data_IF_535248454199
#
_entry.id   IF_535248454199
#
_cell.length_a   1.000
_cell.length_b   1.000
_cell.length_c   1.000
_cell.angle_alpha   90.00
_cell.angle_beta   90.00
_cell.angle_gamma   90.00
#
_symmetry.space_group_name_H-M   'P 1'
#
loop_
_entity.id
_entity.type
_entity.pdbx_description
1 polymer ?
#
# COMPACT_ATOMS: atom_id res chain seq x y z
N UNK A 1 -11.60 -1.74 0.64
CA UNK A 1 -12.05 -4.18 0.57
C UNK A 1 -12.35 -4.40 -0.61
N UNK A 2 -13.65 -3.44 -1.23
CA UNK A 2 -14.13 -4.17 -2.78
C UNK A 2 -13.18 -3.84 -3.30
N UNK A 3 -12.38 -3.44 -3.54
CA UNK A 3 -10.59 -3.47 -4.74
C UNK A 3 -9.82 -5.05 -4.45
N UNK A 4 -9.78 -5.31 -3.00
CA UNK A 4 -9.34 -6.38 -2.68
C UNK A 4 -9.67 -7.66 -3.19
N UNK A 5 -11.17 -7.60 -2.82
CA UNK A 5 -12.25 -8.74 -3.13
C UNK A 5 -11.88 -9.14 -4.79
N UNK A 6 -12.05 -7.87 -4.99
CA UNK A 6 -12.12 -7.81 -6.86
C UNK A 6 -10.84 -8.53 -7.78
N UNK A 7 -9.83 -8.18 -6.73
CA UNK A 7 -8.51 -8.35 -7.30
C UNK A 7 -7.78 -10.02 -7.14
N UNK A 8 -8.69 -10.53 -6.13
CA UNK A 8 -8.80 -12.04 -5.93
C UNK A 8 -9.86 -13.25 -6.34
N UNK A 9 -10.64 -12.49 -6.91
CA UNK A 9 -11.66 -12.86 -7.52
C UNK A 9 -13.19 -13.33 -7.10
N UNK A 10 -12.55 -12.81 -5.77
CA UNK A 10 -13.81 -12.88 -4.52
C UNK A 10 -14.96 -12.09 -4.80
N UNK A 11 -15.83 -12.38 -6.62
CA UNK A 11 -16.70 -11.48 -6.57
C UNK A 11 -17.85 -11.03 -5.74
N UNK A 12 -18.38 -12.62 -5.24
CA UNK A 12 -19.99 -12.80 -4.17
C UNK A 12 -19.44 -11.31 -3.32
N UNK A 13 -18.10 -11.60 -2.97
CA UNK A 13 -17.77 -10.89 -1.04
C UNK A 13 -17.39 -9.78 -1.61
N UNK A 14 -16.93 -8.99 -3.36
CA UNK A 14 -16.87 -7.72 -3.28
C UNK A 14 -18.64 -6.81 -3.35
N UNK A 15 -19.48 -7.89 -4.35
CA UNK A 15 -20.71 -7.18 -4.03
C UNK A 15 -21.33 -7.26 -2.54
N UNK A 16 -20.76 -8.10 -1.75
CA UNK A 16 -21.54 -7.70 -0.44
C UNK A 16 -20.98 -6.61 0.39
N UNK A 17 -19.65 -6.53 -0.27
CA UNK A 17 -19.21 -5.19 0.56
C UNK A 17 -19.80 -3.97 0.20
N UNK A 18 -19.65 -3.84 -1.00
CA UNK A 18 -20.36 -2.67 -1.81
C UNK A 18 -22.27 -2.19 -1.51
N UNK A 19 -22.71 -3.49 -1.02
CA UNK A 19 -23.90 -3.39 -0.48
C UNK A 19 -23.85 -2.93 1.15
N UNK A 20 -23.23 -3.02 1.87
CA UNK A 20 -22.80 -2.32 2.96
C UNK A 20 -22.14 -1.12 3.16
N UNK A 21 -22.82 -0.56 4.33
CA UNK A 21 -21.65 0.98 4.56
C UNK A 21 -21.43 0.79 5.95
N UNK A 22 -21.70 -0.02 6.11
CA UNK A 22 -20.89 -0.75 7.85
C UNK A 22 -19.61 -0.72 7.89
N UNK A 23 -18.42 -0.04 8.28
CA UNK A 23 -17.35 -0.21 8.26
C UNK A 23 -16.76 -1.07 8.52
N UNK A 24 -17.21 -1.88 10.03
CA UNK A 24 -16.85 -3.19 10.91
C UNK A 24 -16.93 -4.21 9.54
N UNK A 25 -18.43 -4.55 8.99
CA UNK A 25 -18.93 -5.30 8.04
C UNK A 25 -17.51 -5.37 6.45
N UNK A 26 -17.55 -4.45 6.51
CA UNK A 26 -16.58 -4.31 5.34
C UNK A 26 -15.06 -4.69 5.57
N UNK A 27 -14.79 -4.45 6.67
CA UNK A 27 -13.94 -4.94 7.18
C UNK A 27 -13.30 -6.27 7.72
N UNK A 28 -14.32 -7.13 8.06
CA UNK A 28 -14.49 -8.65 8.39
C UNK A 28 -14.58 -9.28 6.92
N UNK A 29 -15.67 -8.59 6.10
CA UNK A 29 -15.96 -9.10 4.96
C UNK A 29 -14.55 -8.98 3.94
N UNK A 30 -13.68 -8.15 4.25
CA UNK A 30 -12.88 -8.10 3.47
C UNK A 30 -11.38 -8.76 4.02
N UNK A 31 -11.76 -9.71 5.00
CA UNK A 31 -9.88 -9.82 5.42
C UNK A 31 -9.82 -11.22 4.70
N UNK A 32 -8.34 -11.65 5.23
CA UNK A 32 -7.79 -12.62 4.97
C UNK A 32 -8.58 -14.13 5.30
N UNK A 33 -9.08 -13.77 6.62
CA UNK A 33 -9.91 -14.65 7.17
C UNK A 33 -11.10 -15.11 6.73
N UNK A 34 -11.65 -14.50 6.26
CA UNK A 34 -13.27 -14.91 5.42
C UNK A 34 -12.75 -15.06 4.19
N UNK A 35 -11.60 -14.58 3.11
CA UNK A 35 -11.43 -15.12 1.99
C UNK A 35 -11.03 -16.35 2.01
N UNK A 36 -10.36 -16.76 3.28
CA UNK A 36 -9.78 -18.13 3.13
C UNK A 36 -10.89 -19.30 3.30
N UNK A 37 -11.76 -18.89 4.51
CA UNK A 37 -12.73 -19.80 4.69
C UNK A 37 -13.62 -19.69 3.63
N UNK A 38 -14.50 -18.55 2.40
CA UNK A 38 -14.77 -18.80 1.13
C UNK A 38 -14.16 -19.96 0.34
N UNK A 39 -12.73 -19.89 0.07
CA UNK A 39 -12.00 -20.47 -0.74
C UNK A 39 -12.20 -22.26 -0.36
N UNK A 40 -12.39 -22.52 1.48
CA UNK A 40 -12.55 -23.59 1.91
C UNK A 40 -13.87 -24.13 1.78
N UNK A 41 -14.86 -23.71 1.69
CA UNK A 41 -16.41 -23.89 2.02
C UNK A 41 -16.81 -24.19 0.50
N UNK A 42 -15.86 -23.71 -0.48
CA UNK A 42 -16.02 -23.29 -1.90
C UNK A 42 -17.39 -22.42 -2.42
N UNK A 43 -17.14 -21.68 -1.20
CA UNK A 43 -18.64 -20.37 -1.40
C UNK A 43 -18.06 -19.44 -3.11
N UNK A 44 -16.55 -19.45 -2.98
CA UNK A 44 -16.53 -18.18 -4.40
C UNK A 44 -15.66 -19.63 -5.05
N UNK A 45 -16.44 -19.67 -6.28
CA UNK A 45 -15.33 -20.69 -7.54
C UNK A 45 -14.61 -19.73 -7.65
N UNK A 46 -13.43 -20.18 -8.22
CA UNK A 46 -12.42 -19.41 -9.43
C UNK A 46 -11.82 -18.56 -8.49
N UNK A 47 -11.51 -18.18 -7.26
CA UNK A 47 -10.95 -17.84 -6.53
C UNK A 47 -9.55 -17.31 -6.70
N UNK A 48 -8.45 -16.37 -6.95
CA UNK A 48 -6.96 -16.42 -6.98
C UNK A 48 -6.77 -16.78 -6.10
N UNK A 49 -5.48 -17.41 -5.84
CA UNK A 49 -4.62 -18.02 -4.63
C UNK A 49 -4.37 -16.30 -4.02
N UNK A 50 -4.35 -16.18 -2.88
CA UNK A 50 -3.23 -14.96 -2.12
C UNK A 50 -1.78 -15.22 -2.23
N UNK A 51 -1.64 -14.22 -3.15
CA UNK A 51 -0.04 -13.98 -3.37
C UNK A 51 0.23 -12.62 -2.86
N UNK A 52 1.61 -12.61 -1.78
CA UNK A 52 2.10 -11.74 -1.22
C UNK A 52 2.83 -10.38 -2.27
N UNK A 53 3.30 -11.11 -3.02
CA UNK A 53 4.14 -10.24 -4.40
C UNK A 53 3.42 -9.65 -5.16
N UNK A 54 2.33 -10.50 -5.21
CA UNK A 54 1.07 -9.24 -6.46
C UNK A 54 0.27 -8.44 -5.69
N UNK A 55 -0.30 -8.96 -4.15
CA UNK A 55 -0.30 -7.94 -3.59
C UNK A 55 0.30 -6.38 -2.93
N UNK A 56 2.06 -6.78 -2.69
CA UNK A 56 2.93 -5.60 -2.23
C UNK A 56 2.68 -4.52 -4.02
N UNK A 57 2.69 -5.45 -5.01
CA UNK A 57 2.20 -4.60 -6.33
C UNK A 57 0.99 -3.32 -6.32
N UNK A 58 -0.12 -4.05 -6.06
CA UNK A 58 -1.23 -3.34 -5.56
C UNK A 58 -1.18 -2.50 -4.59
N UNK A 59 -0.35 -2.68 -3.70
CA UNK A 59 -0.50 -1.61 -2.12
C UNK A 59 0.80 -0.57 -2.78
N UNK A 60 1.44 -0.65 -3.41
CA UNK A 60 2.75 0.10 -4.06
C UNK A 60 1.89 1.27 -4.86
N UNK A 61 0.64 0.38 -5.64
CA UNK A 61 -0.08 0.99 -6.24
C UNK A 61 -0.39 2.60 -5.79
N UNK A 62 -1.57 1.89 -4.75
CA UNK A 62 -2.58 2.47 -4.17
C UNK A 62 -1.46 3.58 -3.03
N UNK A 63 0.07 3.30 -2.42
CA UNK A 63 0.87 3.86 -1.99
C UNK A 63 1.10 5.28 -2.70
N UNK A 64 1.32 4.93 -4.00
CA UNK A 64 1.89 5.78 -4.98
C UNK A 64 0.65 6.67 -5.17
N UNK A 65 -0.42 6.46 -5.59
CA UNK A 65 -1.59 7.77 -5.39
C UNK A 65 -2.25 8.08 -4.42
N UNK A 66 -1.92 7.71 -3.63
CA UNK A 66 -1.91 8.64 -2.01
C UNK A 66 -0.99 9.36 -1.86
N UNK A 67 0.19 9.47 -1.93
CA UNK A 67 1.47 10.13 -1.84
C UNK A 67 1.22 11.11 -3.31
N UNK A 68 0.93 11.06 -4.47
CA UNK A 68 1.03 11.95 -5.46
C UNK A 68 -0.24 12.83 -5.22
N UNK A 69 -1.54 12.32 -4.53
CA UNK A 69 -2.56 13.23 -4.49
C UNK A 69 -2.36 14.32 -2.57
N UNK A 70 -1.47 13.82 -2.41
CA UNK A 70 -1.17 14.58 -0.83
C UNK A 70 0.17 15.30 -0.76
N UNK A 71 0.48 16.34 -1.31
CA UNK A 71 1.84 17.28 -0.98
C UNK A 71 2.49 17.33 -0.22
N UNK A 72 1.85 17.43 1.34
CA UNK A 72 2.05 17.17 2.53
C UNK A 72 2.64 15.80 3.02
N UNK A 73 1.71 14.86 2.54
CA UNK A 73 2.83 13.30 2.86
C UNK A 73 3.61 13.46 1.94
N UNK A 74 3.46 13.52 0.44
CA UNK A 74 4.73 13.87 -0.32
C UNK A 74 6.27 13.91 0.11
N UNK A 75 6.20 15.03 1.08
CA UNK A 75 7.24 16.04 1.48
C UNK A 75 7.83 14.92 2.46
N UNK A 76 6.90 14.96 3.35
CA UNK A 76 7.13 13.84 4.39
C UNK A 76 8.31 12.96 4.09
N UNK A 77 7.69 11.85 3.18
CA UNK A 77 8.35 10.91 2.72
C UNK A 77 9.86 11.06 1.92
N UNK A 78 9.53 12.55 1.13
CA UNK A 78 10.64 12.61 0.82
C UNK A 78 12.00 13.11 2.03
N UNK A 79 11.24 13.81 2.91
CA UNK A 79 12.38 14.50 3.95
C UNK A 79 13.18 13.27 5.40
N UNK A 80 12.41 12.06 4.85
CA UNK A 80 13.15 10.83 5.25
C UNK A 80 14.25 10.57 4.78
N UNK A 81 14.90 11.50 3.92
CA UNK A 81 16.53 10.53 3.37
C UNK A 81 16.48 9.92 2.69
N UNK A 82 17.98 8.99 3.64
CA UNK A 82 18.60 8.02 3.72
C UNK A 82 17.76 6.81 4.58
N UNK A 83 17.13 7.72 5.80
CA UNK A 83 16.69 6.83 6.91
C UNK A 83 16.11 5.46 6.08
N UNK A 84 16.04 4.86 6.55
CA UNK A 84 15.54 2.99 7.07
C UNK A 84 13.86 3.37 7.29
N UNK A 85 12.65 3.09 6.91
CA UNK A 85 11.61 3.28 6.99
C UNK A 85 10.77 1.97 7.17
N UNK A 86 10.47 1.85 8.63
CA UNK A 86 10.04 0.65 9.42
C UNK A 86 8.65 0.67 9.88
N UNK A 87 8.18 -0.25 9.49
CA UNK A 87 5.98 -0.54 10.30
C UNK A 87 6.55 -1.51 11.35
N UNK A 88 6.12 -0.85 12.72
CA UNK A 88 6.70 -1.34 14.19
C UNK A 88 5.08 -2.11 14.69
N UNK A 89 4.87 -3.13 14.13
CA UNK A 89 3.73 -4.05 14.40
C UNK A 89 4.32 -4.78 14.84
N UNK A 90 3.93 -5.38 16.08
CA UNK A 90 4.17 -6.46 16.40
C UNK A 90 3.42 -8.24 16.43
N UNK A 91 2.47 -8.11 15.47
CA UNK A 91 1.25 -8.33 15.42
C UNK A 91 1.77 -9.39 13.82
N UNK A 92 1.96 -8.15 12.68
CA UNK A 92 1.95 -8.33 11.27
C UNK A 92 3.40 -8.94 10.97
N UNK A 93 3.49 -9.93 10.75
CA UNK A 93 5.27 -10.08 10.21
C UNK A 93 5.39 -10.16 8.97
N UNK A 94 4.32 -9.59 7.95
CA UNK A 94 4.60 -9.71 6.34
C UNK A 94 4.96 -7.98 6.52
N UNK A 95 3.74 -7.27 6.53
CA UNK A 95 3.87 -5.52 6.63
C UNK A 95 4.92 -4.98 7.54
N UNK A 96 5.03 -5.55 8.47
CA UNK A 96 5.82 -5.38 9.58
C UNK A 96 7.19 -5.96 10.32
N UNK A 97 7.63 -5.02 11.33
CA UNK A 97 9.24 -6.04 11.40
C UNK A 97 9.14 -6.90 13.09
N UNK A 98 7.59 -7.35 13.39
CA UNK A 98 7.03 -7.97 14.39
C UNK A 98 7.28 -7.42 15.77
N UNK A 99 7.69 -6.25 16.27
CA UNK A 99 8.10 -5.72 16.91
C UNK A 99 7.56 -4.33 17.76
N UNK A 100 7.41 -4.41 18.64
CA UNK A 100 7.00 -2.86 19.15
C UNK A 100 7.91 -1.42 19.06
N UNK A 101 7.40 -0.10 18.84
CA UNK A 101 7.79 0.79 19.03
C UNK A 101 9.48 0.85 19.68
N UNK A 102 8.66 0.63 21.35
CA UNK A 102 9.13 0.99 21.83
C UNK A 102 10.18 -0.39 22.81
N UNK A 103 9.97 -1.47 21.80
CA UNK A 103 11.08 -2.33 22.10
C UNK A 103 12.46 -2.18 21.97
N UNK A 104 13.52 -2.81 22.80
CA UNK A 104 14.60 -2.55 21.96
C UNK A 104 14.90 -3.11 20.83
N UNK A 105 14.58 -4.49 20.69
CA UNK A 105 15.10 -5.42 19.31
C UNK A 105 14.37 -4.18 17.80
N UNK A 106 14.11 -3.44 18.35
CA UNK A 106 13.39 -2.55 16.96
C UNK A 106 15.18 -2.15 16.04
N UNK A 107 15.90 -1.64 17.25
CA UNK A 107 17.41 -0.94 17.17
C UNK A 107 18.46 -1.82 16.06
N UNK A 108 17.72 -3.79 16.27
CA UNK A 108 18.91 -4.81 15.76
C UNK A 108 17.95 -5.13 14.98
N UNK A 109 18.55 -5.04 13.73
CA UNK A 109 17.94 -6.07 12.11
C UNK A 109 17.50 -7.20 12.74
N UNK A 110 18.39 -7.76 12.93
CA UNK A 110 18.68 -9.64 13.19
C UNK A 110 17.92 -9.52 14.04
N UNK A 111 17.02 -9.11 14.80
CA UNK A 111 15.84 -9.68 16.10
C UNK A 111 14.64 -9.36 15.32
N UNK A 112 14.47 -8.80 14.43
CA UNK A 112 13.04 -8.46 13.55
C UNK A 112 12.53 -9.89 12.85
N UNK A 113 11.37 -10.13 13.66
CA UNK A 113 10.62 -11.58 13.12
C UNK A 113 9.76 -11.06 11.51
N UNK A 114 9.84 -10.29 11.27
CA UNK A 114 8.62 -9.83 10.62
C UNK A 114 9.62 -8.93 8.86
N UNK A 115 8.88 -9.08 7.71
CA UNK A 115 9.85 -8.61 6.75
C UNK A 115 9.55 -7.66 6.30
N UNK A 116 8.93 -6.37 6.93
CA UNK A 116 8.90 -5.18 6.52
C UNK A 116 8.19 -4.41 5.59
N UNK A 117 7.29 -5.19 4.77
CA UNK A 117 7.06 -5.12 3.37
C UNK A 117 6.83 -3.63 3.31
N UNK A 118 5.90 -2.87 4.27
CA UNK A 118 5.65 -1.44 4.10
C UNK A 118 6.36 -0.92 4.02
N UNK A 119 7.54 -0.60 4.94
CA UNK A 119 8.93 0.44 4.69
C UNK A 119 9.59 0.20 3.69
N UNK A 120 9.65 -1.10 2.91
CA UNK A 120 10.72 -1.51 1.70
C UNK A 120 9.63 -0.64 0.56
N UNK A 121 8.17 -0.89 0.59
CA UNK A 121 7.29 -0.41 -0.34
C UNK A 121 7.29 1.23 -0.39
N UNK A 122 7.83 1.52 0.99
CA UNK A 122 7.85 3.43 0.89
C UNK A 122 9.22 3.58 0.76
N UNK A 123 10.23 3.13 1.16
CA UNK A 123 11.43 3.48 0.94
C UNK A 123 11.74 3.37 -0.56
N UNK A 124 10.97 1.93 -1.62
CA UNK A 124 10.99 2.23 -2.95
C UNK A 124 10.56 3.05 -3.72
N UNK A 125 9.33 3.75 -3.32
CA UNK A 125 8.29 4.57 -3.24
C UNK A 125 8.77 5.94 -3.84
N UNK A 126 9.73 5.92 -2.51
CA UNK A 126 10.71 7.39 -2.30
C UNK A 126 11.95 7.43 -3.68
N UNK A 127 12.78 6.45 -3.66
CA UNK A 127 13.59 6.42 -4.33
C UNK A 127 13.01 6.80 -5.93
N UNK A 128 11.56 6.19 -6.18
CA UNK A 128 11.23 6.69 -7.39
C UNK A 128 11.26 8.10 -7.98
N UNK A 129 10.46 8.53 -6.74
CA UNK A 129 10.05 10.49 -6.44
C UNK A 129 11.53 10.78 -6.87
N UNK A 130 12.49 10.84 -6.31
CA UNK A 130 13.60 11.42 -6.24
C UNK A 130 14.06 11.10 -7.86
N UNK A 131 13.92 10.08 -8.30
CA UNK A 131 14.55 9.86 -9.49
C UNK A 131 13.55 10.82 -10.92
N UNK A 132 12.33 10.56 -10.36
CA UNK A 132 11.56 11.43 -11.40
C UNK A 132 11.60 12.77 -10.97
N UNK A 133 11.94 13.43 -9.99
CA UNK A 133 12.58 14.46 -10.00
C UNK A 133 13.95 15.15 -9.86
N UNK A 134 14.85 14.27 -10.53
CA UNK A 134 16.16 14.28 -11.28
C UNK A 134 15.97 14.61 -12.53
N UNK A 135 15.34 13.54 -13.00
CA UNK A 135 14.64 13.24 -14.59
C UNK A 135 14.71 14.95 -14.61
N UNK A 136 13.05 15.55 -13.86
CA UNK A 136 12.61 16.24 -14.55
C UNK A 136 13.82 18.08 -14.22
N UNK A 137 14.40 17.96 -13.00
CA UNK A 137 15.70 18.95 -12.71
C UNK A 137 16.26 19.22 -13.71
N UNK A 138 16.93 17.86 -14.92
CA UNK A 138 17.31 17.87 -16.32
C UNK A 138 17.33 18.92 -16.91
N UNK A 139 15.34 18.38 -17.05
CA UNK A 139 14.88 19.34 -18.22
C UNK A 139 14.36 20.78 -17.39
N UNK A 140 15.16 21.93 -16.80
CA UNK A 140 14.71 22.92 -16.55
C UNK A 140 14.22 23.35 -15.39
N UNK A 141 14.79 23.85 -14.20
CA UNK A 141 13.88 24.90 -13.36
C UNK A 141 12.99 24.57 -13.13
N UNK A 142 12.35 23.65 -11.72
CA UNK A 142 11.31 24.08 -10.94
C UNK A 142 10.74 25.50 -10.24
N UNK A 143 9.95 26.18 -10.99
CA UNK A 143 9.10 27.16 -10.09
C UNK A 143 8.35 26.36 -9.28
N UNK A 144 8.29 27.23 -8.54
CA UNK A 144 7.89 26.77 -7.10
C UNK A 144 6.09 27.43 -7.39
N UNK A 145 5.00 26.38 -7.76
CA UNK A 145 3.63 26.95 -8.18
C UNK A 145 2.61 25.59 -8.76
N UNK A 146 3.31 24.52 -9.14
CA UNK A 146 2.75 23.58 -9.94
C UNK A 146 1.67 22.93 -8.91
N UNK A 147 1.04 23.57 -8.63
CA UNK A 147 -0.38 22.78 -8.25
C UNK A 147 -0.97 21.67 -9.69
N UNK A 148 -0.66 20.28 -9.35
CA UNK A 148 -0.68 19.45 -10.43
C UNK A 148 -2.06 18.96 -10.65
N UNK A 149 -2.85 19.39 -11.43
CA UNK A 149 -4.21 19.46 -11.87
C UNK A 149 -3.86 19.16 -13.52
N UNK A 150 -3.97 18.43 -14.44
CA UNK A 150 -4.13 18.43 -15.88
C UNK A 150 -4.94 17.20 -16.31
N UNK A 151 -6.10 17.30 -16.34
CA UNK A 151 -7.15 17.01 -17.05
C UNK A 151 -6.92 17.38 -17.88
N UNK A 152 -5.87 16.74 -19.06
CA UNK A 152 -6.67 17.29 -20.58
C UNK A 152 -7.22 16.03 -21.19
N UNK A 153 -9.03 15.86 -21.29
CA UNK A 153 -9.67 15.81 -22.25
C UNK A 153 -9.17 15.76 -23.51
N UNK A 154 -9.03 14.56 -23.80
CA UNK A 154 -9.38 14.52 -25.97
C UNK A 154 -10.90 15.32 -25.78
N UNK A 155 -10.63 15.96 -27.19
CA UNK A 155 -11.45 16.73 -27.97
C UNK A 155 -10.73 17.65 -29.09
N UNK A 156 -10.63 17.02 -30.53
CA UNK A 156 -10.31 17.77 -31.63
C UNK A 156 -11.23 16.74 -32.44
#
# INVERSE_FOLDING_TARGET
MYNKAKYFYYNSLAEEIMLTNDPSTIKRLGSAHTMKQRQATGAELNCRAFDHDEWGNVMLTALRAKFEQNVQLFNMLIETENAMLIEASQTDLFWGIGCSLNSQAIKIIDNWRGSNQMGNLLMQLRHEFRSKAAIRGNFGAYNSNACWYTDERSGH
#
